data_IF_309293446258
#
_entry.id   IF_309293446258
#
_cell.length_a   1.000
_cell.length_b   1.000
_cell.length_c   1.000
_cell.angle_alpha   90.00
_cell.angle_beta   90.00
_cell.angle_gamma   90.00
#
_symmetry.space_group_name_H-M   'P 1'
#
loop_
_entity.id
_entity.type
_entity.pdbx_description
1 polymer ?
#
# COMPACT_ATOMS: atom_id res chain seq x y z
N UNK A 1 -7.79 15.62 -17.77
CA UNK A 1 -7.33 14.82 -18.22
C UNK A 1 -5.67 14.71 -17.93
N UNK A 2 -5.04 13.18 -17.95
CA UNK A 2 -3.67 13.40 -17.42
C UNK A 2 -3.03 13.13 -18.81
N UNK A 3 -1.70 13.95 -18.62
CA UNK A 3 -0.51 14.09 -19.79
C UNK A 3 -0.19 12.78 -20.07
N UNK A 4 0.35 12.73 -21.26
CA UNK A 4 1.21 11.46 -21.82
C UNK A 4 2.43 11.19 -21.06
N UNK A 5 3.09 12.59 -20.29
CA UNK A 5 4.41 12.26 -19.82
C UNK A 5 4.00 11.70 -18.10
N UNK A 6 2.79 12.85 -17.86
CA UNK A 6 2.45 11.98 -16.45
C UNK A 6 2.01 10.85 -16.12
N UNK A 7 1.65 10.22 -17.11
CA UNK A 7 1.14 8.46 -17.27
C UNK A 7 2.45 7.64 -17.58
N UNK A 8 3.45 8.06 -17.75
CA UNK A 8 4.67 7.31 -18.14
C UNK A 8 5.49 7.29 -16.52
N UNK A 9 5.43 8.10 -16.08
CA UNK A 9 6.07 8.71 -15.01
C UNK A 9 5.19 7.78 -13.93
N UNK A 10 4.04 7.28 -14.00
CA UNK A 10 2.90 6.64 -13.23
C UNK A 10 3.78 4.93 -12.86
N UNK A 11 3.82 4.90 -14.44
CA UNK A 11 3.81 3.18 -14.94
C UNK A 11 5.76 3.38 -14.62
N UNK A 12 5.94 3.89 -14.71
CA UNK A 12 7.83 3.80 -14.02
C UNK A 12 7.78 3.27 -13.22
N UNK A 13 6.73 3.80 -11.70
CA UNK A 13 6.92 3.82 -10.65
C UNK A 13 6.40 2.24 -10.29
N UNK A 14 5.25 2.06 -10.48
CA UNK A 14 3.96 0.99 -10.94
C UNK A 14 5.18 -0.63 -10.77
N UNK A 15 5.63 -0.84 -12.26
CA UNK A 15 6.44 -1.93 -12.60
C UNK A 15 6.74 -2.61 -12.13
N UNK A 16 7.85 -2.04 -11.35
CA UNK A 16 8.72 -2.46 -9.91
C UNK A 16 7.87 -3.71 -9.13
N UNK A 17 6.82 -2.67 -8.80
CA UNK A 17 5.72 -3.25 -7.70
C UNK A 17 5.20 -4.55 -8.04
N UNK A 18 4.84 -4.37 -9.62
CA UNK A 18 3.91 -5.55 -9.78
C UNK A 18 4.66 -6.83 -10.16
N UNK A 19 5.96 -6.27 -10.62
CA UNK A 19 7.25 -7.43 -10.57
C UNK A 19 7.35 -8.13 -9.50
N UNK A 20 7.39 -7.37 -8.25
CA UNK A 20 8.12 -7.67 -6.64
C UNK A 20 6.44 -8.98 -6.40
N UNK A 21 5.44 -8.55 -6.62
CA UNK A 21 4.06 -9.16 -6.86
C UNK A 21 4.05 -10.65 -7.30
N UNK A 22 4.59 -10.90 -8.46
CA UNK A 22 4.79 -11.69 -9.47
C UNK A 22 5.71 -12.64 -8.69
N UNK A 23 6.55 -12.19 -8.33
CA UNK A 23 7.77 -13.21 -7.63
C UNK A 23 7.60 -13.51 -6.31
N UNK A 24 6.86 -12.95 -5.49
CA UNK A 24 6.37 -13.03 -3.90
C UNK A 24 5.58 -14.82 -3.75
N UNK A 25 6.05 -15.37 -3.27
CA UNK A 25 5.64 -16.81 -2.92
C UNK A 25 4.65 -16.70 -1.26
N UNK A 26 4.89 -15.30 -0.92
CA UNK A 26 3.96 -15.40 0.86
C UNK A 26 2.74 -15.12 0.20
N UNK A 27 2.83 -14.22 -0.77
CA UNK A 27 1.00 -13.65 -1.15
C UNK A 27 0.77 -12.38 -1.00
N UNK A 28 -0.55 -12.10 -0.86
CA UNK A 28 -1.25 -10.71 -0.50
C UNK A 28 -1.48 -11.21 1.12
N UNK A 29 -1.08 -10.19 2.19
CA UNK A 29 -1.88 -10.20 3.81
C UNK A 29 -3.22 -9.86 3.51
N UNK A 30 -3.42 -11.28 4.37
CA UNK A 30 -5.53 -11.31 4.40
C UNK A 30 -5.74 -9.98 5.55
N UNK A 31 -6.91 -9.91 5.57
CA UNK A 31 -7.60 -8.81 6.73
C UNK A 31 -8.76 -8.69 7.04
N UNK A 32 -9.58 -8.43 7.73
CA UNK A 32 -10.97 -8.56 8.16
C UNK A 32 -12.01 -7.51 7.89
N UNK A 33 -12.77 -8.00 6.75
CA UNK A 33 -14.09 -7.20 6.60
C UNK A 33 -14.60 -6.12 7.49
N UNK A 34 -14.22 -5.19 7.30
CA UNK A 34 -14.53 -3.74 8.44
C UNK A 34 -13.50 -3.33 9.11
N UNK A 35 -11.99 -4.11 8.53
CA UNK A 35 -10.99 -3.84 9.68
C UNK A 35 -10.02 -2.79 8.44
N UNK A 36 -9.20 -2.06 9.05
CA UNK A 36 -8.37 -0.97 8.37
C UNK A 36 -7.51 -1.80 7.67
N UNK A 37 -6.95 -3.26 7.52
CA UNK A 37 -6.57 -3.76 6.11
C UNK A 37 -5.20 -4.86 7.56
N UNK A 38 -4.15 -5.22 6.94
CA UNK A 38 -3.65 -6.09 7.98
C UNK A 38 -2.45 -5.13 8.73
N UNK A 39 -2.20 -5.93 9.86
CA UNK A 39 -1.19 -4.92 10.76
C UNK A 39 -0.03 -4.66 9.87
N UNK A 40 0.43 -5.20 9.25
CA UNK A 40 1.56 -5.07 8.40
C UNK A 40 1.76 -3.70 7.88
N UNK A 41 0.24 -2.96 7.39
CA UNK A 41 0.47 -1.71 6.41
C UNK A 41 0.29 -0.59 8.17
N UNK A 42 0.24 -0.74 9.23
CA UNK A 42 0.40 -0.02 10.46
C UNK A 42 1.88 0.43 11.02
N UNK A 43 2.27 -1.43 10.76
CA UNK A 43 3.95 -1.43 10.95
C UNK A 43 4.67 -0.36 9.78
N UNK A 44 4.31 -0.50 8.41
CA UNK A 44 5.11 -0.17 7.59
C UNK A 44 4.80 1.69 7.64
N UNK A 45 3.87 2.50 8.20
CA UNK A 45 3.90 3.57 8.84
C UNK A 45 4.52 3.90 9.96
N UNK A 46 4.68 3.48 11.46
CA UNK A 46 5.14 3.21 12.09
C UNK A 46 6.82 3.23 12.11
N UNK A 47 7.20 2.38 11.23
CA UNK A 47 9.02 2.37 10.98
C UNK A 47 8.95 4.21 10.36
N UNK A 48 8.40 4.52 9.99
CA UNK A 48 8.28 5.90 9.64
C UNK A 48 8.00 7.27 10.77
N UNK A 49 7.40 6.82 11.70
CA UNK A 49 7.23 7.82 12.58
C UNK A 49 5.78 8.20 12.11
N UNK A 50 5.05 7.67 11.90
CA UNK A 50 3.80 7.87 11.03
C UNK A 50 2.30 6.65 11.43
N UNK A 51 1.33 7.37 11.82
CA UNK A 51 -0.04 6.57 11.94
C UNK A 51 -0.63 7.44 10.80
N UNK A 52 -2.01 6.01 10.59
CA UNK A 52 -3.19 6.14 9.98
C UNK A 52 -4.12 6.87 10.63
N UNK A 53 -4.36 8.46 10.51
CA UNK A 53 -5.43 8.99 11.22
C UNK A 53 -6.70 8.04 11.30
N UNK A 54 -7.12 7.62 10.96
CA UNK A 54 -8.27 6.31 11.24
C UNK A 54 -8.54 5.24 12.41
N UNK A 55 -6.94 5.63 12.57
CA UNK A 55 -6.93 4.67 13.54
C UNK A 55 -7.07 4.95 15.05
N UNK A 56 -7.22 6.34 15.10
CA UNK A 56 -7.81 6.96 16.11
C UNK A 56 -8.93 7.26 16.43
N UNK A 57 -9.92 7.14 15.41
CA UNK A 57 -11.52 7.45 15.64
C UNK A 57 -11.38 6.49 17.06
N UNK A 58 -11.65 6.89 17.93
CA UNK A 58 -12.02 6.36 19.18
C UNK A 58 -13.39 5.98 19.44
N UNK A 59 -14.01 4.61 20.02
CA UNK A 59 -14.85 3.71 19.60
C UNK A 59 -16.20 4.35 20.73
#
# INVERSE_FOLDING_TARGET
>A
FVRDDELGAAWEWIDPIMSAWENDAEGLKSYIAGSWGPAAASYLLAQHGAAWGEEYVEG
#
